data_IF_699483370125
#
_entry.id   IF_699483370125
#
_cell.length_a   1.000
_cell.length_b   1.000
_cell.length_c   1.000
_cell.angle_alpha   90.00
_cell.angle_beta   90.00
_cell.angle_gamma   90.00
#
_symmetry.space_group_name_H-M   'P 1'
#
loop_
_entity.id
_entity.type
_entity.pdbx_description
1 polymer ?
#
# COMPACT_ATOMS: atom_id res chain seq x y z
N UNK A 1 -6.92 -37.02 -5.67
CA UNK A 1 -7.67 -36.29 -4.65
C UNK A 1 -7.28 -34.43 -4.76
N UNK A 2 -7.94 -34.18 -4.41
CA UNK A 2 -7.66 -32.45 -4.52
C UNK A 2 -6.64 -31.78 -4.66
N UNK A 3 -6.13 -32.34 -3.20
CA UNK A 3 -4.67 -32.63 -2.65
C UNK A 3 -3.43 -32.40 -3.73
N UNK A 4 -3.72 -34.16 -4.22
CA UNK A 4 -2.64 -34.37 -5.50
C UNK A 4 -2.35 -33.78 -6.85
N UNK A 5 -4.39 -33.03 -7.00
CA UNK A 5 -4.07 -31.84 -7.92
C UNK A 5 -3.47 -30.68 -7.41
N UNK A 6 -3.86 -30.17 -6.37
CA UNK A 6 -3.34 -29.10 -6.47
C UNK A 6 -1.75 -28.87 -6.46
N UNK A 7 -1.31 -29.72 -5.83
CA UNK A 7 0.35 -30.06 -5.73
C UNK A 7 0.77 -30.02 -7.66
N UNK A 8 -0.16 -30.86 -8.02
CA UNK A 8 1.01 -30.90 -9.68
C UNK A 8 0.15 -29.55 -10.14
N UNK A 9 -0.85 -28.75 -10.25
CA UNK A 9 -1.05 -27.63 -10.96
C UNK A 9 0.08 -26.74 -9.78
N UNK A 10 -0.01 -26.81 -8.58
CA UNK A 10 1.37 -25.54 -8.51
C UNK A 10 2.56 -25.53 -8.73
N UNK A 11 3.52 -27.35 -8.53
CA UNK A 11 4.27 -27.46 -9.76
C UNK A 11 4.46 -26.85 -11.25
N UNK A 12 3.58 -27.13 -11.74
CA UNK A 12 3.33 -26.42 -13.14
C UNK A 12 3.17 -25.06 -13.37
N UNK A 13 3.03 -24.46 -12.51
CA UNK A 13 2.11 -23.05 -12.20
C UNK A 13 3.57 -22.12 -12.23
N UNK A 14 4.66 -23.01 -11.08
CA UNK A 14 5.48 -22.97 -10.29
C UNK A 14 6.97 -22.64 -11.83
N UNK A 15 7.32 -24.21 -12.65
CA UNK A 15 7.74 -24.28 -13.60
C UNK A 15 7.70 -22.95 -14.42
N UNK A 16 6.41 -23.07 -15.14
CA UNK A 16 5.63 -22.05 -15.98
C UNK A 16 5.95 -20.69 -15.56
N UNK A 17 6.22 -20.10 -14.30
CA UNK A 17 5.91 -18.63 -13.80
C UNK A 17 7.65 -18.73 -13.34
N UNK A 18 8.23 -19.30 -13.40
CA UNK A 18 9.89 -19.83 -12.87
C UNK A 18 11.13 -19.25 -15.13
N UNK A 19 10.10 -20.10 -16.07
CA UNK A 19 10.21 -19.71 -17.23
C UNK A 19 10.02 -18.41 -18.07
N UNK A 20 8.75 -18.02 -17.86
CA UNK A 20 8.17 -16.53 -18.33
C UNK A 20 8.85 -15.53 -17.53
N UNK A 21 9.54 -15.87 -16.48
CA UNK A 21 10.30 -14.60 -15.40
C UNK A 21 11.67 -14.59 -16.30
N UNK A 22 12.67 -15.63 -16.50
CA UNK A 22 13.48 -15.32 -17.31
C UNK A 22 13.18 -14.86 -18.54
N UNK A 23 12.12 -15.43 -19.06
CA UNK A 23 12.19 -14.63 -20.88
C UNK A 23 11.76 -12.96 -20.33
N UNK A 24 11.24 -12.73 -19.91
CA UNK A 24 10.56 -11.53 -19.52
C UNK A 24 11.81 -10.57 -19.25
N UNK A 25 12.55 -10.90 -18.51
CA UNK A 25 14.37 -10.63 -17.55
C UNK A 25 14.96 -10.36 -19.34
N UNK A 26 15.09 -11.21 -20.42
CA UNK A 26 15.70 -10.91 -20.98
C UNK A 26 15.08 -9.74 -22.53
N UNK A 27 13.78 -9.81 -22.53
CA UNK A 27 12.83 -9.20 -23.09
C UNK A 27 13.02 -7.41 -22.70
N UNK A 28 12.87 -7.30 -21.33
CA UNK A 28 13.36 -5.89 -20.73
C UNK A 28 14.54 -5.36 -20.97
N UNK A 29 15.45 -6.24 -20.93
CA UNK A 29 16.61 -5.48 -21.26
C UNK A 29 17.04 -4.92 -22.73
N UNK A 30 16.57 -5.63 -23.67
CA UNK A 30 16.41 -5.69 -24.91
C UNK A 30 15.07 -4.07 -25.37
N UNK A 31 13.90 -3.95 -24.71
CA UNK A 31 13.30 -2.98 -24.02
C UNK A 31 14.25 -2.02 -23.87
N UNK A 32 14.44 -1.87 -23.01
CA UNK A 32 15.54 -1.00 -22.15
C UNK A 32 16.36 -0.02 -23.37
N UNK A 33 16.79 -0.59 -24.25
CA UNK A 33 17.80 -0.27 -25.67
C UNK A 33 17.07 0.42 -26.57
N UNK A 34 15.88 0.09 -26.52
CA UNK A 34 14.80 0.57 -27.70
C UNK A 34 14.22 2.02 -26.80
N UNK A 35 13.59 1.73 -25.16
CA UNK A 35 13.13 3.04 -24.75
C UNK A 35 13.75 4.25 -24.38
N UNK A 36 15.16 3.70 -24.59
CA UNK A 36 16.41 5.02 -24.07
C UNK A 36 16.44 5.53 -25.81
N UNK A 37 16.24 5.20 -26.77
CA UNK A 37 16.61 5.26 -27.93
C UNK A 37 15.43 6.15 -28.57
N UNK A 38 13.80 5.75 -28.62
CA UNK A 38 13.16 6.26 -28.66
C UNK A 38 12.15 6.92 -27.65
N UNK A 39 12.63 7.52 -26.49
CA UNK A 39 12.35 8.11 -25.13
C UNK A 39 11.24 8.99 -25.32
N UNK A 40 11.54 10.11 -26.28
CA UNK A 40 11.06 11.52 -26.56
C UNK A 40 9.69 10.99 -27.87
N UNK A 41 9.75 10.02 -28.33
CA UNK A 41 8.83 9.52 -29.60
C UNK A 41 7.74 8.76 -28.78
N UNK A 42 8.27 8.06 -28.05
CA UNK A 42 7.33 7.11 -26.83
C UNK A 42 6.36 8.14 -25.86
N UNK A 43 7.21 9.14 -25.55
CA UNK A 43 6.53 9.75 -25.03
C UNK A 43 5.54 10.95 -25.54
N UNK A 44 5.78 11.39 -26.56
CA UNK A 44 4.57 12.06 -27.90
C UNK A 44 3.99 11.48 -27.73
N UNK A 45 4.12 9.99 -28.58
CA UNK A 45 3.17 9.36 -28.84
C UNK A 45 1.80 9.04 -27.69
N UNK A 46 2.82 9.14 -26.50
CA UNK A 46 1.47 8.55 -25.25
C UNK A 46 1.22 9.56 -24.72
N UNK A 47 1.26 10.81 -24.87
CA UNK A 47 0.26 11.99 -24.90
C UNK A 47 -0.51 12.29 -25.91
N UNK A 48 -0.36 12.12 -27.23
CA UNK A 48 -1.27 12.46 -28.53
C UNK A 48 -2.35 11.23 -27.90
N UNK A 49 -1.58 9.88 -27.86
CA UNK A 49 -2.81 9.03 -27.02
C UNK A 49 -3.72 9.89 -25.79
N UNK A 50 -3.14 10.01 -24.95
CA UNK A 50 -3.68 10.86 -23.36
C UNK A 50 -4.83 11.46 -24.01
N UNK A 51 -4.22 12.82 -24.58
CA UNK A 51 -4.93 13.83 -25.72
C UNK A 51 -6.14 13.31 -25.99
N UNK A 52 -6.07 12.44 -26.46
CA UNK A 52 -7.63 11.41 -27.46
C UNK A 52 -8.41 10.93 -26.82
N UNK A 53 -7.84 10.22 -25.69
CA UNK A 53 -8.99 9.86 -24.38
C UNK A 53 -9.31 10.39 -23.49
N UNK A 54 -8.67 11.48 -23.25
CA UNK A 54 -9.73 12.75 -22.42
C UNK A 54 -10.47 13.50 -22.71
N UNK A 55 -9.96 13.47 -24.44
CA UNK A 55 -11.60 14.64 -25.31
C UNK A 55 -12.40 13.63 -25.33
N UNK A 56 -12.75 12.17 -24.81
CA UNK A 56 -13.68 11.66 -25.05
C UNK A 56 -14.14 11.32 -23.48
N UNK A 57 -13.57 10.93 -22.47
CA UNK A 57 -13.68 10.53 -21.23
C UNK A 57 -13.64 11.65 -19.56
N UNK A 58 -13.23 12.84 -20.30
CA UNK A 58 -13.20 13.81 -19.00
C UNK A 58 -14.31 14.10 -18.95
N UNK A 59 -15.44 14.56 -19.81
CA UNK A 59 -16.50 15.05 -19.56
C UNK A 59 -17.80 14.21 -18.75
N UNK A 60 -17.67 13.07 -19.29
CA UNK A 60 -18.90 12.04 -18.21
C UNK A 60 -17.70 11.51 -17.21
N UNK A 61 -17.00 11.37 -17.05
CA UNK A 61 -16.10 10.96 -15.64
C UNK A 61 -16.12 12.02 -14.91
N UNK A 62 -16.02 13.58 -15.57
CA UNK A 62 -16.17 14.04 -14.52
C UNK A 62 -17.56 14.40 -13.64
N UNK A 63 -18.37 14.51 -14.46
CA UNK A 63 -20.04 14.17 -14.03
C UNK A 63 -20.40 12.88 -13.62
N UNK A 64 -19.82 11.95 -13.58
CA UNK A 64 -19.97 10.62 -13.06
C UNK A 64 -19.75 10.83 -11.54
N UNK A 65 -18.27 11.33 -11.38
CA UNK A 65 -17.12 11.63 -10.21
C UNK A 65 -18.20 12.87 -9.46
N UNK A 66 -18.78 14.08 -9.77
CA UNK A 66 -19.37 14.90 -8.95
C UNK A 66 -20.62 14.40 -8.43
N UNK A 67 -21.09 13.47 -9.39
CA UNK A 67 -23.06 13.26 -9.25
C UNK A 67 -23.04 11.88 -8.24
N UNK A 68 -21.91 10.77 -8.33
CA UNK A 68 -21.79 9.89 -7.63
C UNK A 68 -20.60 8.72 -7.05
N UNK A 69 -19.75 9.96 -6.51
CA UNK A 69 -18.70 9.70 -6.15
C UNK A 69 -18.59 10.38 -4.95
N UNK A 70 -18.36 11.83 -5.29
CA UNK A 70 -17.77 12.93 -4.42
C UNK A 70 -18.69 13.22 -2.99
N UNK A 71 -20.04 13.15 -3.45
CA UNK A 71 -20.95 13.07 -2.03
C UNK A 71 -20.82 11.87 -1.39
N UNK A 72 -20.16 11.09 -1.31
CA UNK A 72 -19.95 9.84 -0.36
C UNK A 72 -18.39 9.91 -0.13
N UNK A 73 -17.21 10.21 -0.78
CA UNK A 73 -16.42 10.57 -0.16
C UNK A 73 -15.75 10.62 1.34
N UNK A 74 -16.46 11.83 1.66
CA UNK A 74 -16.08 11.83 3.28
C UNK A 74 -16.65 10.95 3.71
N UNK A 75 -17.98 10.40 4.09
CA UNK A 75 -18.95 9.16 4.64
C UNK A 75 -17.75 8.07 4.88
N UNK A 76 -17.39 7.74 3.23
CA UNK A 76 -16.64 6.53 3.31
C UNK A 76 -15.10 6.20 4.01
N UNK A 77 -14.37 7.69 3.88
CA UNK A 77 -13.47 7.94 4.37
C UNK A 77 -13.32 8.00 6.26
N UNK A 78 -14.94 8.57 6.57
CA UNK A 78 -14.58 8.50 8.43
C UNK A 78 -15.07 7.55 8.63
N UNK A 79 -16.09 6.14 7.84
CA UNK A 79 -15.90 5.00 8.34
C UNK A 79 -14.48 3.97 8.34
N UNK A 80 -13.34 3.96 7.18
CA UNK A 80 -12.12 4.09 6.66
C UNK A 80 -11.32 3.76 8.11
N UNK A 81 -11.04 5.08 8.43
CA UNK A 81 -10.35 6.05 9.44
C UNK A 81 -10.37 5.80 10.69
N UNK A 82 -11.21 5.12 11.53
CA UNK A 82 -11.41 4.24 12.82
C UNK A 82 -10.73 3.56 12.92
N UNK A 83 -11.53 2.32 12.27
CA UNK A 83 -10.51 1.07 12.16
C UNK A 83 -9.07 1.14 12.30
N UNK A 84 -8.51 1.39 11.30
CA UNK A 84 -7.71 1.98 10.64
C UNK A 84 -6.81 2.33 11.71
N UNK A 85 -6.83 3.91 12.31
CA UNK A 85 -6.20 4.62 12.85
C UNK A 85 -6.22 3.29 14.50
N UNK A 86 -7.22 3.28 14.61
CA UNK A 86 -7.09 2.39 15.81
C UNK A 86 -6.47 1.46 16.36
N UNK A 87 -5.93 0.63 15.08
CA UNK A 87 -5.81 -0.31 14.83
C UNK A 87 -3.59 -0.19 15.14
N UNK A 88 -3.30 0.89 14.47
CA UNK A 88 -2.20 1.94 14.86
C UNK A 88 -1.68 2.22 15.70
N UNK A 89 -2.75 2.58 16.69
CA UNK A 89 -2.36 3.54 17.63
C UNK A 89 -2.35 2.47 18.78
N UNK A 90 -3.26 1.45 19.17
CA UNK A 90 -2.95 0.36 19.46
C UNK A 90 -1.48 -0.35 19.32
N UNK A 91 -0.94 -0.62 18.03
CA UNK A 91 0.22 -1.18 17.84
C UNK A 91 1.61 0.30 18.07
N UNK A 92 1.04 1.21 18.45
CA UNK A 92 2.09 2.00 19.08
C UNK A 92 2.05 2.54 20.53
N UNK A 93 0.97 1.77 20.95
CA UNK A 93 0.58 1.82 22.61
C UNK A 93 1.16 0.20 23.06
N UNK A 94 1.51 -0.75 22.26
CA UNK A 94 2.14 -1.85 22.52
C UNK A 94 3.33 -1.29 22.31
N UNK A 95 4.12 -0.91 20.96
CA UNK A 95 5.64 -0.70 21.35
C UNK A 95 6.30 0.09 22.47
N UNK A 96 5.31 1.31 22.70
CA UNK A 96 5.80 1.97 24.21
C UNK A 96 5.99 1.25 25.18
N UNK A 97 4.86 0.28 25.66
CA UNK A 97 4.76 -0.82 26.71
C UNK A 97 5.92 -1.52 26.69
N UNK A 98 6.44 -2.20 25.22
CA UNK A 98 7.50 -2.76 24.99
C UNK A 98 9.09 -1.92 25.25
N UNK A 99 8.77 -1.22 24.77
CA UNK A 99 10.10 0.23 25.12
C UNK A 99 10.35 0.18 26.48
N UNK A 100 9.01 0.40 27.52
CA UNK A 100 9.29 0.80 28.90
C UNK A 100 10.17 -0.69 29.37
N UNK A 101 9.71 -1.51 29.19
CA UNK A 101 10.14 -3.17 29.67
C UNK A 101 11.66 -2.84 29.44
N UNK A 102 11.84 -2.70 28.07
CA UNK A 102 13.41 -2.84 27.88
C UNK A 102 14.02 -1.96 28.36
N UNK A 103 13.68 -0.59 28.81
CA UNK A 103 14.47 1.07 29.32
C UNK A 103 14.37 -0.11 30.86
N UNK A 104 13.71 -0.55 31.38
CA UNK A 104 13.61 -1.02 32.71
C UNK A 104 15.00 -1.78 33.24
N UNK A 105 14.87 -3.16 32.36
CA UNK A 105 15.74 -4.01 32.34
C UNK A 105 17.49 -3.19 32.14
N UNK A 106 17.51 -2.28 31.30
CA UNK A 106 19.21 -1.64 31.34
C UNK A 106 19.17 -0.90 32.49
N UNK A 107 18.22 -0.16 32.59
CA UNK A 107 18.34 0.74 34.36
C UNK A 107 18.82 -0.54 35.57
N UNK A 108 18.07 -1.61 35.75
CA UNK A 108 18.70 -2.88 36.22
C UNK A 108 19.58 -2.98 36.28
N UNK A 109 20.77 -2.62 35.46
CA UNK A 109 21.89 -3.29 34.70
C UNK A 109 22.02 -4.25 33.76
N UNK A 110 20.56 -4.63 32.97
CA UNK A 110 20.77 -5.56 32.20
C UNK A 110 22.02 -5.15 30.91
N UNK A 111 22.85 -6.33 30.40
CA UNK A 111 23.56 -5.80 29.27
C UNK A 111 22.48 -6.63 28.07
N UNK A 112 23.81 -6.01 26.87
CA UNK A 112 22.91 -6.40 25.68
C UNK A 112 22.37 -8.07 25.10
N UNK A 113 23.16 -8.89 26.56
CA UNK A 113 22.57 -9.97 25.69
C UNK A 113 21.44 -10.79 26.93
N UNK A 114 21.37 -9.85 28.13
CA UNK A 114 20.01 -10.25 28.41
C UNK A 114 19.01 -9.84 27.80
N UNK A 115 19.11 -8.85 27.17
CA UNK A 115 17.97 -8.12 26.19
C UNK A 115 17.15 -8.88 25.33
N UNK A 116 18.26 -9.75 24.90
CA UNK A 116 18.11 -10.40 23.53
C UNK A 116 16.21 -10.73 23.08
N UNK A 117 15.83 -11.31 24.55
CA UNK A 117 14.37 -11.87 24.16
C UNK A 117 13.69 -10.72 23.92
N UNK A 118 13.81 -9.60 24.86
CA UNK A 118 12.85 -8.60 25.17
C UNK A 118 13.19 -7.96 23.47
N UNK A 119 14.10 -7.64 23.19
CA UNK A 119 14.56 -7.18 21.84
C UNK A 119 13.37 -7.97 20.62
N UNK A 120 13.52 -9.24 20.60
CA UNK A 120 12.88 -9.97 19.89
C UNK A 120 11.47 -9.76 20.25
N UNK A 121 11.06 -10.30 21.11
CA UNK A 121 9.42 -10.04 21.05
C UNK A 121 8.75 -8.38 20.64
N UNK A 122 10.06 -7.79 21.17
CA UNK A 122 9.30 -6.39 20.32
C UNK A 122 9.28 -6.19 18.70
N UNK A 123 10.36 -6.35 18.58
CA UNK A 123 10.24 -7.08 17.02
C UNK A 123 9.33 -7.58 16.09
N UNK A 124 8.84 -8.38 16.77
CA UNK A 124 7.63 -9.39 16.67
C UNK A 124 6.17 -9.38 17.76
N UNK A 125 5.99 -8.42 17.87
CA UNK A 125 4.60 -8.61 19.15
C UNK A 125 3.41 -9.15 18.58
N UNK A 126 2.60 -9.69 19.82
CA UNK A 126 1.11 -10.17 19.36
C UNK A 126 0.39 -8.95 18.51
N UNK A 127 0.17 -8.98 17.71
CA UNK A 127 -0.85 -7.81 16.98
C UNK A 127 -2.11 -8.29 16.40
N UNK A 128 -2.89 -9.43 17.36
CA UNK A 128 -3.84 -10.03 17.12
C UNK A 128 -5.22 -9.08 17.15
N UNK A 129 -4.91 -8.20 18.20
CA UNK A 129 -6.28 -7.41 19.00
C UNK A 129 -6.15 -5.48 17.36
N UNK A 130 -4.93 -5.72 17.23
CA UNK A 130 -4.55 -4.83 15.98
C UNK A 130 -5.30 -4.96 14.75
N UNK A 131 -5.28 -6.32 14.16
CA UNK A 131 -5.62 -6.94 13.27
C UNK A 131 -7.18 -7.10 13.35
N UNK A 132 -7.85 -7.61 14.08
CA UNK A 132 -9.27 -7.36 15.00
C UNK A 132 -10.03 -6.06 14.18
N UNK A 133 -9.66 -5.25 15.16
CA UNK A 133 -9.54 -3.93 14.89
C UNK A 133 -9.92 -3.45 13.39
N UNK A 134 -8.42 -3.17 12.45
CA UNK A 134 -8.60 -3.35 11.24
C UNK A 134 -9.49 -4.10 10.61
N UNK A 135 -9.88 -5.53 10.51
CA UNK A 135 -10.95 -6.30 9.65
C UNK A 135 -11.97 -5.78 10.38
N UNK A 136 -12.47 -5.04 11.56
CA UNK A 136 -13.57 -4.65 11.50
C UNK A 136 -14.28 -3.51 10.28
N UNK A 137 -13.18 -3.12 9.75
CA UNK A 137 -13.41 -2.19 8.70
C UNK A 137 -14.30 -2.90 7.50
N UNK A 138 -14.64 -4.32 7.29
CA UNK A 138 -15.48 -4.94 6.26
C UNK A 138 -16.91 -4.88 6.52
N UNK A 139 -17.46 -4.77 7.91
CA UNK A 139 -18.30 -4.87 7.75
C UNK A 139 -18.76 -3.13 8.19
N UNK A 140 -18.10 -2.88 8.78
CA UNK A 140 -18.25 -1.45 7.90
C UNK A 140 -18.80 -0.71 6.78
N UNK A 141 -18.37 -1.17 5.95
CA UNK A 141 -18.10 -0.73 4.48
C UNK A 141 -19.31 -1.89 3.43
N UNK A 142 -19.64 -2.77 4.49
CA UNK A 142 -20.71 -3.82 3.61
C UNK A 142 -22.22 -2.64 3.16
N UNK A 143 -22.81 -1.76 3.63
CA UNK A 143 -23.79 -1.00 2.86
C UNK A 143 -23.31 0.05 1.46
N UNK A 144 -21.87 0.24 1.52
CA UNK A 144 -21.24 1.15 0.18
C UNK A 144 -21.01 -0.02 -0.99
N UNK A 145 -21.17 -1.47 -0.58
CA UNK A 145 -21.11 -2.81 -1.25
C UNK A 145 -22.12 -2.65 -2.51
N UNK A 146 -23.07 -2.52 -1.90
CA UNK A 146 -24.10 -2.50 -2.85
C UNK A 146 -24.09 -0.80 -3.85
N UNK A 147 -23.77 0.27 -3.20
CA UNK A 147 -23.22 1.55 -4.14
C UNK A 147 -22.39 1.47 -5.38
N UNK A 148 -21.08 0.90 -4.67
CA UNK A 148 -19.58 1.09 -5.66
C UNK A 148 -19.74 -0.57 -6.24
N UNK A 149 -20.21 -1.58 -5.97
CA UNK A 149 -20.09 -2.91 -6.29
C UNK A 149 -18.36 -3.50 -6.36
N UNK A 150 -17.89 -3.20 -5.23
CA UNK A 150 -16.73 -4.01 -4.73
C UNK A 150 -16.86 -5.21 -4.16
N UNK A 151 -15.55 -5.86 -4.60
CA UNK A 151 -16.19 -7.75 -4.01
C UNK A 151 -15.86 -7.95 -2.20
N UNK A 152 -14.60 -6.77 -2.25
CA UNK A 152 -13.98 -6.86 -0.95
C UNK A 152 -13.04 -5.65 -0.57
N UNK A 153 -13.00 -5.42 0.63
CA UNK A 153 -12.11 -4.61 1.23
C UNK A 153 -10.46 -5.37 1.51
N UNK A 154 -10.52 -7.07 1.94
CA UNK A 154 -9.50 -7.25 2.29
C UNK A 154 -7.95 -7.16 1.99
N UNK A 155 -8.06 -6.71 1.01
CA UNK A 155 -7.14 -6.38 0.23
C UNK A 155 -5.95 -5.27 0.86
N UNK A 156 -7.44 -4.41 1.39
CA UNK A 156 -6.86 -3.26 1.97
C UNK A 156 -6.57 -3.20 3.90
N UNK A 157 -7.01 -4.30 3.91
CA UNK A 157 -7.32 -4.29 5.91
C UNK A 157 -5.54 -5.41 5.46
N UNK A 158 -5.38 -6.41 4.80
CA UNK A 158 -4.29 -7.12 4.82
C UNK A 158 -3.25 -5.84 4.56
N UNK A 159 -3.13 -5.17 3.93
CA UNK A 159 -2.12 -4.32 3.34
C UNK A 159 -1.90 -3.39 4.84
N UNK A 160 -2.82 -2.63 5.34
CA UNK A 160 -2.25 -2.36 6.52
C UNK A 160 -2.16 -2.74 7.79
N UNK A 161 -2.55 -4.26 7.85
CA UNK A 161 -1.84 -5.41 8.92
C UNK A 161 0.04 -5.54 8.65
N UNK A 162 0.25 -5.48 7.01
CA UNK A 162 1.65 -5.87 6.99
C UNK A 162 2.64 -4.24 7.33
N UNK A 163 1.86 -3.05 6.62
CA UNK A 163 2.17 -1.46 7.16
C UNK A 163 2.83 -1.50 8.51
N UNK A 164 1.44 -2.05 9.36
CA UNK A 164 1.91 -1.62 10.84
C UNK A 164 2.85 -2.73 11.33
N UNK A 165 2.66 -4.13 10.74
CA UNK A 165 3.84 -4.83 11.16
C UNK A 165 5.22 -4.55 11.17
N UNK A 166 5.24 -3.64 9.59
CA UNK A 166 6.76 -3.04 9.19
C UNK A 166 7.30 -1.94 10.13
N UNK A 167 6.39 -1.14 10.35
CA UNK A 167 6.18 0.07 11.28
C UNK A 167 6.32 -0.28 12.66
N UNK A 168 5.92 -1.33 13.39
CA UNK A 168 7.20 -2.40 14.44
C UNK A 168 7.96 -2.44 14.66
N UNK A 169 7.92 -3.28 12.96
CA UNK A 169 10.08 -3.86 13.52
C UNK A 169 10.39 -2.54 13.10
N UNK A 170 10.57 -1.63 12.91
CA UNK A 170 11.35 -0.63 12.53
C UNK A 170 11.35 0.40 13.74
N UNK A 171 10.00 0.59 14.47
CA UNK A 171 10.11 1.29 15.67
C UNK A 171 11.35 0.53 16.67
N UNK A 172 10.94 -0.58 16.70
CA UNK A 172 11.89 -2.27 17.61
C UNK A 172 13.32 -1.78 17.10
N UNK A 173 13.73 -1.82 15.77
CA UNK A 173 14.93 -1.94 15.55
C UNK A 173 15.45 -0.57 15.77
N UNK A 174 14.79 0.37 15.49
CA UNK A 174 15.59 1.46 15.87
C UNK A 174 15.90 2.10 17.28
N UNK A 175 14.93 1.57 18.14
CA UNK A 175 14.84 1.68 19.88
C UNK A 175 16.12 0.63 20.20
N UNK A 176 16.29 -0.62 19.71
CA UNK A 176 17.31 -1.51 20.04
C UNK A 176 18.86 -0.71 19.65
N UNK A 177 18.92 -0.21 18.53
CA UNK A 177 20.05 0.84 18.06
C UNK A 177 20.53 1.11 18.98
N UNK A 178 19.62 2.41 19.72
CA UNK A 178 20.00 3.66 20.52
C UNK A 178 20.06 3.05 21.68
N UNK A 179 19.08 1.74 22.24
CA UNK A 179 19.45 1.06 23.92
C UNK A 179 21.20 0.58 23.60
N UNK A 180 21.41 -0.06 22.32
CA UNK A 180 22.92 -0.77 22.64
C UNK A 180 24.24 0.43 23.15
N UNK A 181 24.19 1.50 22.04
CA UNK A 181 25.02 2.82 22.06
C UNK A 181 24.45 3.33 23.93
N UNK A 182 23.37 3.33 24.12
CA UNK A 182 23.35 3.62 25.83
C UNK A 182 24.13 2.79 26.66
N UNK A 183 23.94 1.48 26.37
CA UNK A 183 24.78 0.51 27.43
C UNK A 183 26.02 0.36 26.96
N UNK A 184 26.23 0.45 26.09
CA UNK A 184 27.98 1.07 25.80
C UNK A 184 28.36 2.14 26.06
N UNK A 185 27.93 3.24 25.79
CA UNK A 185 28.30 4.72 26.41
C UNK A 185 28.50 4.79 28.33
N UNK A 186 27.74 3.99 28.74
CA UNK A 186 27.16 3.98 30.13
C UNK A 186 26.97 5.72 31.25
N UNK A 187 26.15 6.44 30.25
CA UNK A 187 25.91 7.81 30.87
C UNK A 187 25.59 8.08 32.12
N UNK A 188 26.03 8.82 32.41
CA UNK A 188 25.93 9.17 34.17
C UNK A 188 24.60 9.49 34.27
N UNK A 189 23.06 9.65 33.45
CA UNK A 189 21.89 9.97 33.46
C UNK A 189 21.18 8.99 32.20
N UNK A 190 21.36 7.41 32.39
CA UNK A 190 20.90 6.36 31.66
C UNK A 190 19.71 6.75 31.59
N UNK A 191 18.63 6.75 32.32
CA UNK A 191 17.25 7.07 32.73
C UNK A 191 16.66 8.20 31.28
N UNK A 192 17.56 9.03 31.73
CA UNK A 192 16.79 10.74 31.04
C UNK A 192 17.22 10.58 29.44
N UNK A 193 18.08 9.96 29.36
CA UNK A 193 18.48 9.13 27.53
C UNK A 193 17.65 8.19 27.06
N UNK A 194 17.55 7.41 27.80
CA UNK A 194 16.77 6.23 27.15
C UNK A 194 15.55 7.14 26.86
N UNK A 195 14.83 7.72 28.23
CA UNK A 195 13.12 8.38 27.91
C UNK A 195 13.65 9.17 26.95
N UNK A 196 14.64 9.66 26.34
CA UNK A 196 14.66 10.57 24.96
C UNK A 196 14.79 9.77 23.90
N UNK A 197 15.05 8.85 23.75
CA UNK A 197 15.43 8.08 22.92
C UNK A 197 13.98 7.11 22.99
N UNK A 198 13.59 6.76 23.66
CA UNK A 198 12.46 6.54 23.45
C UNK A 198 11.04 7.30 23.02
N UNK A 199 11.12 8.28 23.39
CA UNK A 199 10.59 9.43 22.94
C UNK A 199 10.24 10.02 21.47
N UNK A 200 11.94 10.00 20.93
CA UNK A 200 12.42 9.62 19.56
C UNK A 200 11.85 8.96 18.78
N UNK A 201 11.76 7.47 19.27
CA UNK A 201 11.38 6.43 18.43
C UNK A 201 9.29 6.78 17.98
N UNK A 202 8.82 6.80 19.55
CA UNK A 202 7.82 7.20 19.70
C UNK A 202 6.73 8.07 18.37
N UNK A 203 7.46 9.47 17.92
CA UNK A 203 7.33 10.37 17.57
C UNK A 203 7.63 10.10 15.87
N UNK A 204 8.83 9.59 15.90
CA UNK A 204 8.88 9.03 14.33
C UNK A 204 8.06 8.06 14.17
N UNK A 205 7.64 6.80 14.41
CA UNK A 205 6.24 6.05 14.67
C UNK A 205 4.96 6.87 14.42
N UNK A 206 4.64 7.75 14.63
CA UNK A 206 3.53 8.74 14.68
C UNK A 206 3.72 9.56 13.67
N UNK A 207 4.68 10.30 12.85
CA UNK A 207 4.67 11.03 11.70
C UNK A 207 4.61 9.51 10.76
N UNK A 208 5.48 8.12 10.73
CA UNK A 208 5.44 7.83 9.66
C UNK A 208 4.35 6.85 9.56
N UNK A 209 3.45 6.47 10.59
CA UNK A 209 2.03 5.79 10.85
C UNK A 209 1.00 6.92 10.01
N UNK A 210 1.37 8.23 10.07
CA UNK A 210 0.09 9.60 9.63
C UNK A 210 0.24 8.88 8.13
N UNK A 211 2.16 9.00 7.47
CA UNK A 211 1.81 8.85 5.77
C UNK A 211 1.24 7.59 5.68
N UNK A 212 1.39 6.48 6.28
CA UNK A 212 0.91 5.31 5.88
C UNK A 212 -0.41 5.31 5.53
N UNK A 213 -0.95 5.79 6.85
CA UNK A 213 -2.20 5.84 7.19
C UNK A 213 -3.24 6.51 5.78
N UNK A 214 -2.37 7.81 5.21
CA UNK A 214 -2.50 8.55 4.48
C UNK A 214 -2.77 7.59 3.02
N UNK A 215 -2.30 7.13 2.71
CA UNK A 215 -1.53 6.13 1.65
C UNK A 215 -2.91 4.91 1.22
N UNK A 216 -2.95 3.87 2.86
CA UNK A 216 -3.68 3.45 2.98
C UNK A 216 -5.21 3.71 2.67
N UNK A 217 -5.65 5.16 2.96
CA UNK A 217 -7.16 5.39 2.74
C UNK A 217 -6.90 5.57 1.28
N UNK A 218 -5.86 6.66 0.76
CA UNK A 218 -5.90 7.18 -0.67
C UNK A 218 -6.26 5.39 -1.52
N UNK A 219 -5.18 4.37 -1.19
CA UNK A 219 -5.40 3.20 -2.00
C UNK A 219 -6.77 2.52 -1.69
N UNK A 220 -7.21 2.42 -0.87
CA UNK A 220 -9.14 2.15 -0.46
C UNK A 220 -9.89 2.93 -1.45
N UNK A 221 -10.06 4.19 -1.29
CA UNK A 221 -10.96 4.83 -1.79
C UNK A 221 -11.14 4.59 -3.37
N UNK A 222 -9.54 4.86 -4.02
CA UNK A 222 -9.50 3.93 -5.81
C UNK A 222 -10.11 2.99 -5.27
N UNK A 223 -9.62 1.99 -4.50
CA UNK A 223 -10.10 0.43 -4.58
C UNK A 223 -11.56 0.55 -4.87
N UNK A 224 -12.13 1.34 -4.47
CA UNK A 224 -13.62 1.12 -4.51
C UNK A 224 -13.85 1.76 -5.36
N UNK A 225 -13.76 3.16 -5.54
CA UNK A 225 -14.61 4.02 -6.60
C UNK A 225 -13.85 4.04 -8.05
N UNK A 226 -12.88 3.26 -8.02
CA UNK A 226 -12.04 3.20 -9.43
C UNK A 226 -12.96 2.19 -10.23
N UNK A 227 -13.50 1.16 -10.31
CA UNK A 227 -13.70 0.13 -10.50
C UNK A 227 -15.12 0.35 -10.75
N UNK A 228 -16.02 0.76 -9.84
CA UNK A 228 -17.45 1.71 -10.30
C UNK A 228 -17.56 2.43 -11.76
N UNK A 229 -15.89 3.72 -11.31
CA UNK A 229 -16.16 4.29 -12.43
C UNK A 229 -15.78 4.02 -13.62
N UNK A 230 -15.20 3.20 -13.75
CA UNK A 230 -14.74 2.15 -15.23
C UNK A 230 -15.80 1.04 -15.39
N UNK A 231 -16.45 0.42 -14.89
CA UNK A 231 -18.11 0.24 -15.43
C UNK A 231 -19.30 0.55 -15.48
N UNK A 232 -19.45 2.03 -14.91
CA UNK A 232 -20.41 2.62 -15.42
C UNK A 232 -19.69 3.61 -16.98
N UNK A 233 -18.58 3.98 -17.00
CA UNK A 233 -18.11 4.56 -18.23
C UNK A 233 -17.82 3.27 -19.02
N UNK A 234 -17.67 2.17 -19.12
CA UNK A 234 -17.38 0.95 -20.03
C UNK A 234 -18.69 1.36 -20.86
N UNK A 235 -19.53 1.58 -20.99
CA UNK A 235 -20.91 1.48 -22.44
C UNK A 235 -20.38 2.20 -23.12
N UNK A 236 -19.74 3.68 -22.88
CA UNK A 236 -19.63 5.21 -23.55
C UNK A 236 -18.26 5.13 -24.47
N UNK A 237 -17.27 4.23 -23.47
CA UNK A 237 -15.85 4.30 -24.14
C UNK A 237 -15.40 2.58 -24.40
N UNK A 238 -15.95 1.95 -24.23
CA UNK A 238 -14.61 0.54 -24.82
C UNK A 238 -14.66 0.56 -25.97
N UNK A 239 -15.72 0.50 -27.09
CA UNK A 239 -15.11 0.47 -28.61
C UNK A 239 -14.22 1.54 -28.87
N UNK A 240 -14.43 3.19 -28.25
CA UNK A 240 -13.33 3.50 -29.07
C UNK A 240 -12.21 3.58 -28.47
N UNK A 241 -11.86 2.98 -27.35
CA UNK A 241 -10.21 3.05 -26.63
C UNK A 241 -9.94 1.56 -27.43
N UNK A 242 -10.69 0.55 -27.80
CA UNK A 242 -10.34 -0.31 -28.69
C UNK A 242 -10.01 0.24 -29.90
N UNK A 243 -10.52 1.70 -30.01
CA UNK A 243 -10.09 1.76 -31.62
C UNK A 243 -8.73 2.12 -31.53
N UNK A 244 -8.73 2.95 -30.49
CA UNK A 244 -7.34 3.71 -29.48
C UNK A 244 -6.54 2.78 -29.80
N UNK A 245 -6.22 1.57 -29.37
CA UNK A 245 -5.70 0.65 -28.76
C UNK A 245 -4.74 -0.27 -30.13
N UNK A 246 -5.75 -0.20 -31.50
CA UNK A 246 -5.43 -0.54 -32.83
C UNK A 246 -4.55 0.67 -33.60
N UNK A 247 -4.56 1.93 -32.86
CA UNK A 247 -3.66 2.89 -33.34
C UNK A 247 -2.38 2.93 -32.86
N UNK A 248 -1.77 2.18 -31.93
CA UNK A 248 -0.49 2.25 -31.24
C UNK A 248 0.46 1.23 -32.35
N UNK A 249 1.61 1.79 -32.48
CA UNK A 249 2.70 1.22 -33.51
C UNK A 249 3.30 0.24 -32.86
N UNK A 250 3.55 -1.19 -33.36
CA UNK A 250 3.35 -2.26 -32.82
C UNK A 250 4.75 -2.43 -31.86
N UNK A 251 5.96 -1.26 -31.98
CA UNK A 251 7.31 -1.09 -31.41
C UNK A 251 7.21 -0.95 -30.14
N UNK A 252 5.75 0.31 -30.44
CA UNK A 252 5.72 0.85 -28.43
C UNK A 252 4.65 -0.01 -28.01
N UNK A 253 4.06 -1.11 -28.76
CA UNK A 253 2.89 -1.61 -27.59
C UNK A 253 3.61 -2.48 -26.54
N UNK A 254 4.61 -2.51 -26.12
CA UNK A 254 4.80 -2.88 -24.81
C UNK A 254 5.08 -1.94 -23.78
N UNK A 255 4.77 -0.46 -24.39
CA UNK A 255 5.65 0.82 -23.20
C UNK A 255 4.17 1.02 -23.14
N UNK A 256 3.10 1.57 -24.65
CA UNK A 256 2.12 2.09 -24.00
C UNK A 256 0.84 1.25 -23.96
N UNK A 257 0.04 1.68 -23.10
CA UNK A 257 -1.38 0.58 -23.30
C UNK A 257 -2.48 1.32 -23.05
N UNK A 258 -3.50 1.61 -23.95
CA UNK A 258 -4.83 2.52 -23.78
C UNK A 258 -5.30 2.01 -22.37
N UNK A 259 -5.21 1.14 -22.06
CA UNK A 259 -6.34 1.09 -20.93
C UNK A 259 -5.16 1.64 -19.15
N UNK A 260 -3.64 1.85 -19.34
CA UNK A 260 -2.96 2.37 -18.44
C UNK A 260 -3.17 3.62 -18.41
N UNK A 261 -3.54 4.32 -19.76
CA UNK A 261 -3.62 5.75 -19.96
C UNK A 261 -5.18 6.22 -19.49
N UNK A 262 -5.94 5.53 -20.31
CA UNK A 262 -7.47 5.75 -19.46
C UNK A 262 -7.89 5.71 -18.15
N UNK A 263 -6.78 4.73 -17.43
CA UNK A 263 -7.23 4.60 -15.91
C UNK A 263 -5.84 5.59 -15.22
N UNK A 264 -5.31 5.84 -15.91
CA UNK A 264 -4.35 7.26 -14.95
C UNK A 264 -4.98 8.62 -15.20
N UNK A 265 -6.21 8.93 -16.64
CA UNK A 265 -6.59 10.14 -16.52
C UNK A 265 -7.78 10.00 -15.59
N UNK A 266 -8.46 8.78 -15.28
CA UNK A 266 -9.28 8.31 -13.93
C UNK A 266 -9.38 8.60 -13.03
N UNK A 267 -7.63 8.89 -12.53
CA UNK A 267 -7.42 8.69 -11.04
C UNK A 267 -6.79 10.48 -10.77
N UNK A 268 -6.57 11.13 -12.09
CA UNK A 268 -5.99 12.46 -12.13
C UNK A 268 -7.41 13.30 -11.84
N UNK A 269 -8.91 12.81 -12.27
CA UNK A 269 -10.36 13.39 -11.95
C UNK A 269 -10.34 13.00 -10.33
N UNK A 270 -10.10 11.53 -10.14
CA UNK A 270 -10.47 11.42 -8.54
C UNK A 270 -9.56 12.17 -7.51
N UNK A 271 -8.51 12.27 -8.25
CA UNK A 271 -7.53 12.92 -7.45
C UNK A 271 -7.88 14.45 -7.03
N UNK A 272 -8.66 14.88 -7.92
CA UNK A 272 -9.60 16.64 -7.52
C UNK A 272 -10.68 16.24 -6.30
N UNK A 273 -11.54 15.48 -6.56
CA UNK A 273 -12.49 15.02 -5.94
C UNK A 273 -11.98 15.14 -4.33
#
# INVERSE_FOLDING_TARGET
TMEAAYILVQEHLLHGLSVLKVSCRTSARQQEVLMHSDMDQIINTRRQLEEKIRAKVSKPAERLCSESVQPYLGSVLEEMMEPISSGFLEGRQLSETMMDRASQDVLQGAEYEDLKKVLVDMARPGLLSCYQNMGSLQDKLQHLQGRFGFFSITRVVHSAQVDLQQLMKNAAYTFQLLLCRIIEDKPENAASVIEKAKHRVLKQYDYDSSTVRKRIFQDALVSITLPFIKDNLSPICKTELQTLEQNIFAEYSNFIHVENVYESILLEILDKE
#
